data_IF_683065417578
#
_entry.id   IF_683065417578
#
_cell.length_a   1.000
_cell.length_b   1.000
_cell.length_c   1.000
_cell.angle_alpha   90.00
_cell.angle_beta   90.00
_cell.angle_gamma   90.00
#
_symmetry.space_group_name_H-M   'P 1'
#
loop_
_entity.id
_entity.type
_entity.pdbx_description
1 polymer ?
#
# COMPACT_ATOMS: atom_id res chain seq x y z
N UNK A 1 -81.96 21.15 6.81
CA UNK A 1 -82.06 20.76 7.98
C UNK A 1 -82.50 18.58 6.91
N UNK A 2 -81.64 18.21 8.04
CA UNK A 2 -81.61 16.69 7.36
C UNK A 2 -81.87 15.60 6.05
N UNK A 3 -81.22 14.66 5.60
CA UNK A 3 -80.01 13.82 5.23
C UNK A 3 -80.73 12.90 4.28
N UNK A 4 -79.39 12.48 3.65
CA UNK A 4 -79.56 10.95 3.05
C UNK A 4 -80.55 9.97 2.38
N UNK A 5 -80.21 9.97 1.67
CA UNK A 5 -79.30 8.17 1.39
C UNK A 5 -78.77 8.30 -0.17
N UNK A 6 -77.45 7.85 0.04
CA UNK A 6 -76.99 7.12 -1.56
C UNK A 6 -77.18 5.36 -1.57
N UNK A 7 -77.98 5.19 -2.54
CA UNK A 7 -77.81 3.79 -2.81
C UNK A 7 -77.24 3.44 -5.04
N UNK A 8 -75.93 3.54 -4.70
CA UNK A 8 -75.92 2.60 -6.43
C UNK A 8 -74.24 2.01 -6.02
N UNK A 9 -74.94 0.70 -5.74
CA UNK A 9 -73.53 0.04 -5.55
C UNK A 9 -72.85 -0.37 -7.29
N UNK A 10 -71.40 -0.01 -7.03
CA UNK A 10 -70.58 -0.35 -8.75
C UNK A 10 -69.99 -1.45 -8.08
N UNK A 11 -70.60 -2.53 -8.40
CA UNK A 11 -69.50 -4.21 -8.22
C UNK A 11 -67.75 -3.91 -8.82
N UNK A 12 -67.41 -3.86 -8.21
CA UNK A 12 -66.04 -4.28 -8.44
C UNK A 12 -65.44 -5.39 -8.90
N UNK A 13 -64.69 -5.71 -9.86
CA UNK A 13 -64.52 -7.17 -9.99
C UNK A 13 -63.56 -7.95 -9.36
N UNK A 14 -63.67 -8.80 -8.73
CA UNK A 14 -62.23 -9.84 -8.39
C UNK A 14 -60.94 -9.57 -9.37
N UNK A 15 -60.07 -9.49 -8.79
CA UNK A 15 -58.66 -10.42 -9.29
C UNK A 15 -57.18 -10.24 -8.21
N UNK A 16 -57.71 -11.37 -7.16
CA UNK A 16 -55.81 -11.35 -6.50
C UNK A 16 -55.25 -12.12 -7.47
N UNK A 17 -54.28 -11.24 -7.80
CA UNK A 17 -52.87 -11.71 -8.27
C UNK A 17 -52.24 -12.75 -7.07
N UNK A 18 -52.15 -13.85 -7.08
CA UNK A 18 -51.42 -14.18 -6.46
C UNK A 18 -50.43 -15.15 -7.69
N UNK A 19 -49.58 -14.77 -7.31
CA UNK A 19 -47.45 -14.94 -8.06
C UNK A 19 -47.12 -16.21 -7.22
N UNK A 20 -47.55 -17.43 -7.95
CA UNK A 20 -47.08 -18.55 -7.38
C UNK A 20 -44.98 -18.27 -7.62
N UNK A 21 -44.04 -18.80 -6.42
CA UNK A 21 -42.35 -18.78 -7.15
C UNK A 21 -41.93 -17.98 -7.56
N UNK A 22 -41.34 -16.83 -7.12
CA UNK A 22 -40.15 -16.04 -7.37
C UNK A 22 -38.84 -17.10 -6.65
N UNK A 23 -37.81 -17.02 -7.74
CA UNK A 23 -37.23 -17.89 -7.55
C UNK A 23 -36.22 -17.28 -5.95
N UNK A 24 -35.51 -18.19 -5.30
CA UNK A 24 -34.58 -17.67 -4.23
C UNK A 24 -33.30 -16.97 -4.96
N UNK A 25 -32.82 -16.05 -4.55
CA UNK A 25 -31.56 -16.01 -4.76
C UNK A 25 -31.25 -14.63 -2.97
N UNK A 26 -29.99 -14.65 -3.02
CA UNK A 26 -29.05 -15.53 -3.57
C UNK A 26 -27.92 -16.24 -2.49
N UNK A 27 -27.19 -16.87 -2.22
CA UNK A 27 -26.40 -17.17 -1.78
C UNK A 27 -25.02 -17.30 -2.49
N UNK A 28 -24.40 -16.22 -2.33
CA UNK A 28 -22.73 -15.93 -3.27
C UNK A 28 -21.84 -16.50 -2.36
N UNK A 29 -21.40 -17.26 -2.41
CA UNK A 29 -19.92 -17.75 -1.06
C UNK A 29 -19.04 -16.26 -1.12
N UNK A 30 -19.02 -16.07 -0.06
CA UNK A 30 -18.12 -14.78 0.33
C UNK A 30 -16.61 -14.79 -0.08
N UNK A 31 -16.54 -14.06 -1.53
CA UNK A 31 -14.99 -14.52 -2.62
C UNK A 31 -14.05 -14.04 -1.19
N UNK A 32 -12.93 -15.56 -1.57
CA UNK A 32 -11.68 -14.70 -0.60
C UNK A 32 -10.45 -14.14 -1.89
N UNK A 33 -11.00 -14.02 -2.71
CA UNK A 33 -10.21 -12.55 -3.96
C UNK A 33 -10.04 -11.88 -3.50
N UNK A 34 -10.68 -10.97 -2.56
CA UNK A 34 -10.04 -9.58 -2.37
C UNK A 34 -9.20 -9.31 -1.10
N UNK A 35 -8.40 -10.22 -0.19
CA UNK A 35 -7.50 -10.39 0.51
C UNK A 35 -6.55 -10.84 -0.05
N UNK A 36 -6.35 -11.48 -1.29
CA UNK A 36 -5.27 -12.46 -2.11
C UNK A 36 -4.93 -11.21 -3.01
N UNK A 37 -5.66 -10.00 -3.45
CA UNK A 37 -5.22 -9.31 -4.35
C UNK A 37 -4.42 -7.68 -3.52
N UNK A 38 -5.16 -7.43 -2.34
CA UNK A 38 -4.38 -6.90 -1.19
C UNK A 38 -2.89 -7.23 -0.88
N UNK A 39 -3.10 -8.62 -0.47
CA UNK A 39 -1.34 -8.66 -0.32
C UNK A 39 -0.65 -8.61 -1.89
N UNK A 40 -0.73 -9.24 -2.92
CA UNK A 40 -0.20 -8.71 -4.15
C UNK A 40 0.16 -7.09 -4.02
N UNK A 41 -0.89 -6.22 -3.61
CA UNK A 41 -0.53 -5.02 -4.16
C UNK A 41 0.34 -4.41 -2.82
N UNK A 42 0.27 -4.88 -1.75
CA UNK A 42 1.16 -4.57 -0.53
C UNK A 42 2.73 -4.88 -1.54
N UNK A 43 2.62 -6.40 -1.66
CA UNK A 43 4.04 -6.83 -1.60
C UNK A 43 4.59 -5.81 -2.74
N UNK A 44 3.98 -5.82 -4.14
CA UNK A 44 4.68 -4.73 -5.22
C UNK A 44 4.66 -3.84 -4.65
N UNK A 45 4.11 -2.76 -3.79
CA UNK A 45 4.36 -1.38 -3.59
C UNK A 45 5.85 -1.71 -2.57
N UNK A 46 6.13 -2.31 -1.98
CA UNK A 46 7.22 -2.82 -0.58
C UNK A 46 7.99 -3.18 -1.66
N UNK A 47 8.32 -3.90 -2.90
CA UNK A 47 9.38 -4.36 -3.37
C UNK A 47 10.14 -3.28 -4.50
N UNK A 48 8.61 -2.40 -4.97
CA UNK A 48 9.00 -0.84 -5.64
C UNK A 48 10.03 -0.23 -4.27
N UNK A 49 9.40 -0.05 -3.95
CA UNK A 49 10.33 1.02 -2.39
C UNK A 49 11.54 0.67 -2.73
N UNK A 50 11.58 -0.83 -1.77
CA UNK A 50 12.96 -1.67 -1.50
C UNK A 50 13.95 -1.28 -2.75
N UNK A 51 13.69 -1.21 -4.31
CA UNK A 51 14.25 -1.07 -5.47
C UNK A 51 14.89 0.10 -5.48
N UNK A 52 14.32 1.18 -4.83
CA UNK A 52 14.90 2.97 -4.90
C UNK A 52 15.65 2.49 -2.99
N UNK A 53 15.17 2.68 -2.51
CA UNK A 53 15.85 2.16 -0.85
C UNK A 53 17.65 2.01 -1.38
N UNK A 54 17.49 0.65 -2.52
CA UNK A 54 18.79 -0.03 -2.71
C UNK A 54 19.74 0.81 -3.34
N UNK A 55 18.98 1.40 -4.56
CA UNK A 55 19.62 2.01 -5.21
C UNK A 55 20.08 3.33 -4.75
N UNK A 56 19.80 4.34 -3.68
CA UNK A 56 19.97 5.07 -2.73
C UNK A 56 21.00 5.24 -2.08
N UNK A 57 21.09 4.19 -1.40
CA UNK A 57 21.70 3.46 -0.35
C UNK A 57 22.86 3.28 -1.29
N UNK A 58 23.64 2.30 -1.94
CA UNK A 58 24.38 2.22 -2.85
C UNK A 58 25.21 2.93 -3.63
N UNK A 59 24.21 3.92 -3.95
CA UNK A 59 24.93 5.44 -4.85
C UNK A 59 25.42 6.28 -3.50
N UNK A 60 24.78 6.57 -2.80
CA UNK A 60 25.19 7.50 -1.58
C UNK A 60 26.58 6.88 -0.78
N UNK A 61 26.52 5.71 -0.58
CA UNK A 61 27.79 4.86 -0.08
C UNK A 61 29.48 4.75 -1.21
N UNK A 62 29.10 4.78 -2.10
CA UNK A 62 29.93 4.81 -3.84
C UNK A 62 30.18 6.38 -3.79
N UNK A 63 29.32 7.31 -3.79
CA UNK A 63 29.65 8.82 -3.33
C UNK A 63 30.22 9.32 -2.40
N UNK A 64 30.06 8.78 -1.10
CA UNK A 64 31.20 8.69 0.37
C UNK A 64 32.11 8.26 -0.24
N UNK A 65 32.71 7.06 -0.26
CA UNK A 65 33.59 6.13 -0.65
C UNK A 65 34.71 7.26 -1.91
N UNK A 66 34.11 7.98 -2.82
CA UNK A 66 34.67 8.18 -3.94
C UNK A 66 35.16 9.75 -3.05
N UNK A 67 34.05 10.45 -2.23
CA UNK A 67 34.78 11.53 -1.44
C UNK A 67 35.74 11.72 -0.12
N UNK A 68 36.26 10.38 0.40
CA UNK A 68 36.81 10.15 1.15
C UNK A 68 35.74 10.11 3.00
N UNK A 69 34.33 10.27 2.59
CA UNK A 69 33.97 10.71 3.56
C UNK A 69 33.58 9.58 5.25
N UNK A 70 33.70 10.53 6.32
CA UNK A 70 33.51 9.57 7.25
C UNK A 70 31.94 8.78 7.10
N UNK A 71 31.66 7.63 8.28
CA UNK A 71 30.37 7.13 8.31
C UNK A 71 29.44 7.64 8.45
N UNK A 72 28.89 8.90 9.30
CA UNK A 72 28.14 10.20 9.32
C UNK A 72 27.65 10.31 8.09
N UNK A 73 28.03 11.42 7.99
CA UNK A 73 27.91 12.43 6.25
C UNK A 73 27.44 11.45 4.92
N UNK A 74 28.31 9.88 5.16
CA UNK A 74 27.76 8.73 4.03
C UNK A 74 26.85 8.63 4.42
N UNK A 75 26.30 7.98 5.55
CA UNK A 75 24.83 7.65 5.60
C UNK A 75 23.61 8.27 5.71
N UNK A 76 23.90 9.57 5.86
CA UNK A 76 22.89 10.92 5.47
C UNK A 76 22.79 11.11 4.27
N UNK A 77 23.81 11.40 3.67
CA UNK A 77 23.62 11.01 1.87
C UNK A 77 22.85 10.05 1.72
N UNK A 78 23.12 8.28 2.07
CA UNK A 78 22.63 7.45 1.56
C UNK A 78 21.04 7.45 1.93
N UNK A 79 20.88 8.02 2.97
CA UNK A 79 19.33 8.24 3.44
C UNK A 79 18.82 8.62 2.44
N UNK A 80 18.81 10.53 2.44
CA UNK A 80 18.39 11.20 1.32
C UNK A 80 18.45 10.60 -0.27
N UNK A 81 18.88 10.13 -0.59
CA UNK A 81 19.09 9.02 -1.89
C UNK A 81 18.13 8.32 -1.89
N UNK A 82 17.82 7.57 -0.90
CA UNK A 82 16.77 6.29 -0.90
C UNK A 82 15.73 6.99 -1.04
N UNK A 83 15.68 7.74 0.02
CA UNK A 83 14.15 8.65 -0.22
C UNK A 83 14.02 9.73 -1.51
N UNK A 84 14.82 9.93 -2.61
CA UNK A 84 15.04 10.55 -3.54
C UNK A 84 14.47 9.39 -4.61
N UNK A 85 15.44 8.00 -4.53
CA UNK A 85 14.91 7.24 -5.73
C UNK A 85 13.57 6.35 -5.54
N UNK A 86 13.16 5.87 -4.11
CA UNK A 86 12.32 5.20 -3.55
C UNK A 86 11.18 6.34 -4.13
N UNK A 87 10.53 7.47 -3.96
CA UNK A 87 9.93 8.22 -3.97
C UNK A 87 9.67 8.54 -5.48
N UNK A 88 10.79 9.10 -5.75
CA UNK A 88 10.84 8.80 -7.82
C UNK A 88 10.41 7.68 -8.34
N UNK A 89 10.59 6.07 -8.12
CA UNK A 89 10.45 5.18 -8.71
C UNK A 89 9.00 5.08 -8.25
N UNK A 90 8.38 5.52 -7.31
CA UNK A 90 7.19 5.15 -6.65
C UNK A 90 5.80 5.79 -7.46
N UNK A 91 6.40 7.06 -7.55
CA UNK A 91 5.69 8.15 -8.39
C UNK A 91 5.54 7.99 -9.44
N UNK A 92 6.76 7.47 -10.00
CA UNK A 92 7.15 6.59 -11.71
C UNK A 92 5.72 5.76 -12.36
N UNK A 93 5.88 4.92 -11.48
CA UNK A 93 4.80 3.55 -11.26
C UNK A 93 3.44 3.74 -11.07
N UNK A 94 3.05 4.99 -10.46
CA UNK A 94 1.76 5.39 -10.07
C UNK A 94 1.23 6.29 -11.25
N UNK A 95 1.97 6.99 -11.58
CA UNK A 95 1.44 7.96 -12.95
C UNK A 95 1.34 6.80 -13.98
N UNK A 96 1.83 5.71 -14.48
CA UNK A 96 2.10 4.94 -15.70
C UNK A 96 0.78 4.04 -15.28
N UNK A 97 0.49 3.84 -14.43
CA UNK A 97 -0.63 2.98 -13.75
C UNK A 97 -2.37 3.77 -14.15
N UNK A 98 -2.10 5.32 -14.23
CA UNK A 98 -3.16 5.76 -15.05
C UNK A 98 -3.84 6.48 -13.96
N UNK A 99 -3.38 6.36 -12.31
CA UNK A 99 -4.18 6.73 -11.20
C UNK A 99 -3.92 8.42 -11.75
N UNK A 100 -5.00 9.07 -11.05
CA UNK A 100 -5.14 10.53 -11.09
C UNK A 100 -4.18 10.52 -9.80
N UNK A 101 -2.98 11.99 -10.20
CA UNK A 101 -2.10 12.21 -9.58
C UNK A 101 -2.63 12.63 -7.77
N UNK A 102 -3.97 13.40 -7.79
CA UNK A 102 -4.73 13.72 -6.36
C UNK A 102 -4.71 13.00 -5.65
N UNK A 103 -5.41 11.81 -6.03
CA UNK A 103 -5.86 10.64 -5.30
C UNK A 103 -4.87 9.67 -4.92
N UNK A 104 -4.11 9.55 -5.68
CA UNK A 104 -2.90 8.83 -5.77
C UNK A 104 -2.10 9.09 -5.10
N UNK A 105 -1.47 10.84 -4.63
CA UNK A 105 -0.33 11.43 -4.23
C UNK A 105 -1.03 10.99 -2.45
N UNK A 106 -2.20 11.70 -2.21
CA UNK A 106 -2.87 11.53 -0.80
C UNK A 106 -2.76 10.20 0.28
N UNK A 107 -3.03 9.44 -0.93
CA UNK A 107 -3.41 7.98 0.21
C UNK A 107 -2.03 6.78 -0.12
N UNK A 108 -1.11 6.88 -1.34
CA UNK A 108 -0.55 5.40 -2.00
C UNK A 108 0.78 6.55 -1.18
N UNK A 109 1.33 7.76 -1.39
CA UNK A 109 2.49 8.16 -1.13
C UNK A 109 2.56 8.62 0.20
N UNK A 110 1.81 9.14 1.23
CA UNK A 110 1.48 8.51 2.43
C UNK A 110 1.92 7.12 3.28
N UNK A 111 1.44 5.95 2.25
CA UNK A 111 1.79 4.71 2.78
C UNK A 111 3.38 4.53 2.42
N UNK A 112 3.83 4.96 1.35
CA UNK A 112 5.04 4.83 0.23
C UNK A 112 5.86 5.85 1.35
N UNK A 113 5.51 6.89 2.18
CA UNK A 113 6.47 7.62 3.62
C UNK A 113 6.51 6.38 4.53
N UNK A 114 5.57 6.00 4.71
CA UNK A 114 5.67 5.35 6.28
C UNK A 114 6.83 3.99 5.62
N UNK A 115 6.58 3.83 4.73
CA UNK A 115 7.23 2.17 3.79
C UNK A 115 8.63 2.80 3.65
N UNK A 116 9.32 3.64 3.59
CA UNK A 116 10.73 4.38 3.08
C UNK A 116 10.88 4.42 5.06
N UNK A 117 10.27 5.47 5.42
CA UNK A 117 10.44 5.60 6.60
C UNK A 117 10.85 4.11 7.85
N UNK A 118 9.98 3.17 7.79
CA UNK A 118 10.25 1.76 8.21
C UNK A 118 11.01 1.03 7.76
N UNK A 119 11.68 1.22 6.38
CA UNK A 119 12.61 0.48 5.73
C UNK A 119 13.88 0.45 5.74
N UNK A 120 14.17 2.10 6.07
CA UNK A 120 15.30 3.19 6.43
C UNK A 120 15.95 2.84 7.85
N UNK A 121 15.16 2.90 8.69
CA UNK A 121 14.87 2.79 10.21
C UNK A 121 15.41 1.14 10.75
N UNK A 122 14.76 0.06 9.65
CA UNK A 122 15.23 -1.21 10.10
C UNK A 122 16.57 -1.66 9.62
N UNK A 123 17.15 -1.09 8.61
CA UNK A 123 17.99 -1.14 7.29
C UNK A 123 19.20 -0.58 7.94
N UNK A 124 18.87 0.97 8.23
CA UNK A 124 20.20 1.36 9.35
C UNK A 124 20.60 0.73 10.31
N UNK A 125 19.36 0.54 11.22
CA UNK A 125 19.24 -0.33 12.59
C UNK A 125 19.74 -1.67 12.56
N UNK A 126 19.67 -2.44 11.22
CA UNK A 126 20.65 -3.19 11.31
C UNK A 126 22.24 -3.25 11.28
N UNK A 127 22.47 -2.36 10.51
CA UNK A 127 24.37 -1.87 10.17
C UNK A 127 24.58 -1.41 11.19
N UNK A 128 23.93 -0.63 12.08
CA UNK A 128 24.46 -0.35 13.39
C UNK A 128 24.32 -1.41 14.43
N UNK A 129 23.38 -2.10 14.37
CA UNK A 129 24.07 -3.69 15.36
C UNK A 129 24.72 -4.19 14.67
N UNK A 130 24.58 -4.72 13.38
CA UNK A 130 25.97 -5.77 12.84
C UNK A 130 27.36 -5.41 13.30
N UNK A 131 28.15 -6.00 14.17
CA UNK A 131 29.62 -5.65 14.58
C UNK A 131 30.83 -5.78 13.15
N UNK A 132 31.56 -4.50 13.04
CA UNK A 132 32.10 -4.14 12.04
C UNK A 132 31.40 -3.95 10.62
N UNK A 133 30.24 -3.85 10.63
CA UNK A 133 29.50 -3.14 9.28
C UNK A 133 29.64 -2.23 9.10
N UNK A 134 29.62 -0.92 9.76
CA UNK A 134 29.39 0.34 9.78
C UNK A 134 31.34 0.76 9.34
N UNK A 135 32.21 -0.31 9.67
CA UNK A 135 33.18 -0.02 8.95
C UNK A 135 34.25 -1.39 7.44
N UNK A 136 32.65 -2.05 7.27
CA UNK A 136 32.74 -2.57 5.87
C UNK A 136 32.87 -1.94 5.07
N UNK A 137 33.79 -1.81 3.89
CA UNK A 137 33.37 -1.43 3.00
C UNK A 137 32.86 -1.62 1.73
N UNK A 138 32.89 -1.24 0.20
CA UNK A 138 32.30 -1.59 -1.01
C UNK A 138 32.85 -3.18 -1.23
N UNK A 139 34.17 -3.55 -0.90
CA UNK A 139 34.92 -4.22 -1.14
C UNK A 139 34.79 -5.71 -0.33
N UNK A 140 33.77 -5.28 0.68
CA UNK A 140 33.75 -6.54 1.97
C UNK A 140 32.45 -7.65 2.27
N UNK A 141 32.47 -8.52 1.50
CA UNK A 141 31.59 -9.32 2.10
C UNK A 141 30.66 -9.27 3.08
N UNK A 142 30.92 -8.70 4.41
CA UNK A 142 30.40 -8.47 5.15
C UNK A 142 29.34 -7.37 5.28
N UNK A 143 29.90 -6.17 3.77
CA UNK A 143 29.56 -5.15 4.17
C UNK A 143 27.98 -5.69 3.39
N UNK A 144 28.22 -6.66 1.72
CA UNK A 144 27.12 -6.73 1.00
C UNK A 144 25.87 -7.58 2.02
N UNK A 145 26.97 -8.58 2.59
CA UNK A 145 25.79 -9.77 3.61
C UNK A 145 24.91 -8.63 4.69
N UNK A 146 25.16 -7.94 5.44
CA UNK A 146 24.65 -6.60 6.28
C UNK A 146 23.56 -5.68 5.34
N UNK A 147 23.96 -5.77 4.02
CA UNK A 147 22.98 -4.82 3.57
C UNK A 147 22.00 -5.78 2.86
N UNK A 148 22.30 -6.50 2.40
CA UNK A 148 21.24 -7.90 1.72
C UNK A 148 20.64 -8.24 2.49
N UNK A 149 20.82 -8.58 3.91
CA UNK A 149 19.97 -8.98 5.28
C UNK A 149 19.38 -7.64 5.67
N UNK A 150 20.12 -6.88 5.62
CA UNK A 150 18.95 -5.40 6.45
C UNK A 150 17.91 -4.97 5.39
N UNK A 151 17.62 -5.33 3.87
CA UNK A 151 16.72 -5.17 2.98
C UNK A 151 15.44 -6.05 3.38
N UNK A 152 16.03 -7.75 3.92
CA UNK A 152 15.54 -8.66 3.78
C UNK A 152 14.14 -8.44 4.93
N UNK A 153 15.11 -8.23 5.94
CA UNK A 153 14.80 -7.69 7.14
C UNK A 153 13.16 -6.26 6.92
N UNK A 154 13.53 -5.77 6.43
CA UNK A 154 12.78 -4.22 5.94
C UNK A 154 12.00 -5.10 5.27
N UNK A 155 11.77 -5.33 4.00
CA UNK A 155 10.89 -6.05 3.58
C UNK A 155 9.66 -6.66 4.17
N UNK A 156 10.27 -8.01 4.80
CA UNK A 156 9.56 -9.05 5.58
C UNK A 156 8.70 -7.47 7.13
N UNK A 157 9.25 -6.41 7.60
CA UNK A 157 9.08 -5.81 8.50
C UNK A 157 7.55 -4.69 7.47
N UNK A 158 7.98 -4.30 6.78
CA UNK A 158 7.37 -3.15 5.80
C UNK A 158 5.91 -3.60 4.95
N UNK A 159 6.24 -4.68 4.43
CA UNK A 159 4.64 -5.45 4.22
C UNK A 159 3.97 -5.69 4.53
N UNK A 160 3.63 -6.35 5.91
CA UNK A 160 2.67 -6.16 6.59
C UNK A 160 1.57 -4.78 7.03
N UNK A 161 2.74 -3.83 7.10
CA UNK A 161 2.52 -2.46 7.66
C UNK A 161 1.56 -1.71 6.34
N UNK A 162 2.48 -2.17 4.92
CA UNK A 162 1.86 -1.05 3.77
C UNK A 162 0.64 -2.16 3.49
N UNK A 163 0.27 -3.27 3.81
CA UNK A 163 -1.15 -4.41 3.94
C UNK A 163 -2.12 -3.34 4.89
N UNK A 164 -2.11 -3.84 5.74
CA UNK A 164 -2.63 -2.66 7.21
C UNK A 164 -2.87 -1.77 6.61
N UNK A 165 -1.88 -1.01 5.75
CA UNK A 165 -1.95 0.92 5.64
C UNK A 165 -3.28 0.49 4.40
N UNK A 166 -3.25 -0.51 3.43
CA UNK A 166 -3.98 -0.63 2.70
C UNK A 166 -5.51 -0.90 2.70
N UNK A 167 -5.64 -1.67 4.10
CA UNK A 167 -7.11 -2.28 4.40
C UNK A 167 -7.38 -1.00 5.25
N UNK A 168 -7.15 -0.35 6.14
CA UNK A 168 -7.58 0.74 6.70
C UNK A 168 -7.66 2.08 5.63
N UNK A 169 -7.02 1.82 4.51
CA UNK A 169 -7.36 3.20 3.26
C UNK A 169 -8.65 3.05 2.30
N UNK A 170 -9.50 2.42 2.38
CA UNK A 170 -11.17 2.22 2.02
C UNK A 170 -11.93 1.43 2.38
N UNK A 171 -12.03 0.48 2.93
CA UNK A 171 -13.06 -0.16 2.91
C UNK A 171 -14.79 0.40 3.50
N UNK A 172 -14.85 1.60 3.92
CA UNK A 172 -16.08 2.36 3.54
C UNK A 172 -15.63 3.54 3.30
N UNK A 173 -14.95 3.58 2.60
CA UNK A 173 -14.84 5.26 1.36
C UNK A 173 -14.48 4.40 -0.37
N UNK A 174 -14.50 3.26 -0.24
CA UNK A 174 -14.78 3.25 -1.61
C UNK A 174 -15.89 2.60 -2.16
N UNK A 175 -16.99 2.03 -1.34
CA UNK A 175 -18.34 1.34 -1.27
C UNK A 175 -19.11 2.49 -1.57
N UNK A 176 -19.03 3.87 -1.21
CA UNK A 176 -19.77 5.32 -1.66
C UNK A 176 -19.44 5.53 -2.90
N UNK A 177 -18.77 5.77 -3.72
CA UNK A 177 -18.30 6.50 -5.31
C UNK A 177 -18.93 5.95 -6.05
N UNK A 178 -19.58 4.60 -6.26
CA UNK A 178 -20.24 3.49 -7.05
C UNK A 178 -21.50 3.37 -6.93
N UNK A 179 -22.74 4.24 -6.41
CA UNK A 179 -24.26 4.22 -5.83
C UNK A 179 -24.37 5.67 -5.61
#
# INVERSE_FOLDING_TARGET
MRTMDHHTRHAHHDTPHARPGGPPAPHAPGAPRAAGAEWSTAVRATLHCLTGCAVGEILGMVIGTALLWGNVPTMVLAIALAFVFGYSLTLVAVLRAGLSLKAAVKVALAADTVSIAVMELVDNGIIALTPGAMDAGLSDGLFWSALLGGFVVAFLVTTPVNKWMIGRGKGHAVVHAHH
#
